data_IF_610863000192
#
_entry.id   IF_610863000192
#
_cell.length_a   1.000
_cell.length_b   1.000
_cell.length_c   1.000
_cell.angle_alpha   90.00
_cell.angle_beta   90.00
_cell.angle_gamma   90.00
#
_symmetry.space_group_name_H-M   'P 1'
#
loop_
_entity.id
_entity.type
_entity.pdbx_description
1 polymer ?
#
# COMPACT_ATOMS: atom_id res chain seq x y z
N UNK A 1 17.35 19.33 -34.28
CA UNK A 1 16.97 19.68 -33.17
C UNK A 1 15.47 18.24 -32.31
N UNK A 2 16.12 17.16 -32.03
CA UNK A 2 14.50 16.44 -31.52
C UNK A 2 14.68 15.72 -30.23
N UNK A 3 13.84 16.30 -29.32
CA UNK A 3 13.28 15.92 -28.23
C UNK A 3 13.73 14.44 -27.33
N UNK A 4 14.82 14.56 -26.84
CA UNK A 4 14.80 13.27 -25.75
C UNK A 4 14.61 13.53 -24.44
N UNK A 5 13.05 13.35 -24.23
CA UNK A 5 12.22 13.29 -23.09
C UNK A 5 11.58 12.04 -22.52
N UNK A 6 10.58 11.48 -23.48
CA UNK A 6 9.84 10.35 -23.33
C UNK A 6 10.19 9.30 -22.76
N UNK A 7 11.73 8.55 -22.75
CA UNK A 7 11.59 7.16 -22.58
C UNK A 7 11.83 6.65 -20.72
N UNK A 8 12.21 8.26 -20.04
CA UNK A 8 12.61 7.60 -18.37
C UNK A 8 11.39 7.47 -17.87
N UNK A 9 10.14 8.25 -18.07
CA UNK A 9 9.10 7.96 -17.24
C UNK A 9 8.40 6.69 -17.39
N UNK A 10 8.16 6.75 -18.73
CA UNK A 10 7.31 4.40 -19.07
C UNK A 10 8.22 3.76 -17.91
N UNK A 11 10.09 3.54 -18.17
CA UNK A 11 10.93 2.51 -17.30
C UNK A 11 10.11 2.79 -15.76
N UNK A 12 10.30 4.10 -15.41
CA UNK A 12 10.05 4.22 -13.44
C UNK A 12 8.56 3.93 -13.36
N UNK A 13 7.96 3.86 -14.17
CA UNK A 13 6.29 4.01 -14.36
C UNK A 13 6.03 1.97 -13.94
N UNK A 14 6.77 1.33 -15.09
CA UNK A 14 6.64 0.29 -15.16
C UNK A 14 7.08 -0.49 -13.89
N UNK A 15 7.99 -0.46 -13.40
CA UNK A 15 9.17 -0.76 -12.36
C UNK A 15 8.08 -0.42 -10.92
N UNK A 16 7.52 0.66 -10.99
CA UNK A 16 6.25 1.02 -9.92
C UNK A 16 5.72 -0.19 -9.76
N UNK A 17 4.90 -0.28 -11.11
CA UNK A 17 3.50 -1.01 -10.89
C UNK A 17 4.45 -2.84 -10.74
N UNK A 18 5.22 -3.30 -11.07
CA UNK A 18 5.71 -4.41 -10.61
C UNK A 18 6.24 -4.64 -9.27
N UNK A 19 6.50 -3.97 -7.96
CA UNK A 19 6.17 -3.77 -7.26
C UNK A 19 5.18 -3.86 -6.15
N UNK A 20 3.97 -3.38 -6.89
CA UNK A 20 2.62 -3.03 -6.13
C UNK A 20 1.74 -4.48 -6.65
N UNK A 21 1.70 -5.04 -7.67
CA UNK A 21 1.55 -6.49 -8.70
C UNK A 21 1.91 -7.47 -7.52
N UNK A 22 3.54 -7.53 -7.40
CA UNK A 22 3.89 -8.46 -6.70
C UNK A 22 3.22 -8.74 -5.17
N UNK A 23 2.84 -7.53 -4.48
CA UNK A 23 2.60 -7.29 -3.20
C UNK A 23 1.51 -7.64 -3.61
N UNK A 24 0.28 -7.29 -4.26
CA UNK A 24 -1.09 -7.90 -4.44
C UNK A 24 -1.01 -9.19 -4.40
N UNK A 25 -0.27 -10.42 -5.59
CA UNK A 25 0.11 -11.04 -5.32
C UNK A 25 0.68 -12.20 -3.98
N UNK A 26 1.19 -11.40 -3.49
CA UNK A 26 1.35 -11.84 -1.66
C UNK A 26 0.12 -11.88 -0.90
N UNK A 27 -0.28 -10.71 -1.04
CA UNK A 27 -1.55 -10.43 -0.23
C UNK A 27 -2.49 -11.44 -0.56
N UNK A 28 -3.07 -11.86 -1.72
CA UNK A 28 -4.05 -13.06 -1.96
C UNK A 28 -3.59 -13.90 -1.37
N UNK A 29 -2.03 -14.33 -2.14
CA UNK A 29 -1.65 -15.81 -0.72
C UNK A 29 -1.77 -16.09 0.36
N UNK A 30 -1.66 -14.69 1.29
CA UNK A 30 -2.07 -14.01 2.66
C UNK A 30 -3.57 -14.54 2.63
N UNK A 31 -4.27 -14.89 1.51
CA UNK A 31 -5.52 -15.01 2.11
C UNK A 31 -6.61 -13.48 2.35
N UNK A 32 -5.86 -12.05 2.00
CA UNK A 32 -6.86 -10.60 2.08
C UNK A 32 -7.31 -10.81 0.66
N UNK A 33 -8.30 -10.26 0.31
CA UNK A 33 -9.58 -9.67 -0.73
C UNK A 33 -8.81 -7.98 -0.95
N UNK A 34 -8.89 -8.23 -1.92
CA UNK A 34 -8.05 -6.51 -2.48
C UNK A 34 -9.20 -6.30 -3.26
N UNK A 35 -9.69 -4.97 -2.28
CA UNK A 35 -10.36 -4.25 -3.10
C UNK A 35 -10.43 -3.28 -3.91
N UNK A 36 -8.81 -2.33 -4.13
CA UNK A 36 -8.94 -1.43 -5.06
C UNK A 36 -7.23 -1.47 -4.98
N UNK A 37 -7.03 -1.04 -5.97
CA UNK A 37 -5.51 -0.66 -5.91
C UNK A 37 -5.37 1.38 -6.93
N UNK A 38 -4.24 1.54 -6.54
CA UNK A 38 -3.82 3.04 -6.76
C UNK A 38 -4.86 4.08 -6.40
N UNK A 39 -5.64 4.19 -5.83
CA UNK A 39 -6.95 5.11 -5.10
C UNK A 39 -6.53 6.07 -4.57
N UNK A 40 -7.50 7.12 -5.04
CA UNK A 40 -7.26 8.42 -4.78
C UNK A 40 -8.42 8.66 -3.95
N UNK A 41 -8.66 8.72 -2.40
CA UNK A 41 -9.57 9.64 -1.85
C UNK A 41 -9.31 10.55 -0.85
N UNK A 42 -9.78 11.35 -0.68
CA UNK A 42 -9.84 12.79 -0.29
C UNK A 42 -8.27 13.58 -0.74
N UNK A 43 -7.64 13.29 -2.17
CA UNK A 43 -6.34 13.77 -2.58
C UNK A 43 -5.20 13.03 -1.80
N UNK A 44 -6.04 11.78 -0.93
CA UNK A 44 -4.70 10.93 -0.59
C UNK A 44 -4.53 9.80 -1.19
N UNK A 45 -3.53 9.44 -2.11
CA UNK A 45 -3.47 8.47 -3.10
C UNK A 45 -3.38 7.15 -1.82
N UNK A 46 -3.73 5.86 -2.36
CA UNK A 46 -3.45 4.93 -1.49
C UNK A 46 -3.30 3.61 -2.57
N UNK A 47 -1.98 2.69 -2.35
CA UNK A 47 -1.23 1.85 -3.45
C UNK A 47 -2.17 0.73 -3.36
N UNK A 48 -2.81 0.24 -2.21
CA UNK A 48 -3.74 -0.87 -2.26
C UNK A 48 -4.85 -1.17 -0.81
N UNK A 49 -5.76 -1.22 -1.51
CA UNK A 49 -6.83 -1.21 -0.15
C UNK A 49 -7.25 -2.92 -0.39
N UNK A 50 -7.52 -2.97 0.94
CA UNK A 50 -7.71 -4.73 0.96
C UNK A 50 -8.58 -5.31 2.36
N UNK A 51 -9.38 -6.31 2.34
CA UNK A 51 -10.23 -6.69 3.65
C UNK A 51 -9.61 -8.05 3.96
N UNK A 52 -9.83 -8.41 5.17
CA UNK A 52 -9.85 -9.99 5.72
C UNK A 52 -10.53 -10.27 6.77
N UNK A 53 -10.60 -11.32 7.03
CA UNK A 53 -11.45 -11.60 8.03
C UNK A 53 -10.28 -12.09 9.18
N UNK A 54 -10.44 -11.44 10.65
CA UNK A 54 -9.26 -12.33 11.12
C UNK A 54 -10.52 -12.05 12.86
N UNK A 55 -10.34 -13.05 13.69
CA UNK A 55 -10.62 -12.95 15.23
C UNK A 55 -12.22 -12.86 15.20
N UNK A 56 -13.31 -13.47 14.14
CA UNK A 56 -14.65 -13.16 13.99
C UNK A 56 -14.95 -11.76 13.58
N UNK A 57 -13.42 -11.04 13.31
CA UNK A 57 -14.24 -9.10 12.49
C UNK A 57 -13.52 -9.01 11.03
N UNK A 58 -14.14 -8.45 10.42
CA UNK A 58 -13.69 -7.77 9.30
C UNK A 58 -12.77 -6.90 9.68
N UNK A 59 -11.96 -6.77 8.51
CA UNK A 59 -10.81 -5.66 8.74
C UNK A 59 -10.34 -5.24 7.37
N UNK A 60 -10.24 -4.08 7.70
CA UNK A 60 -10.02 -3.31 6.28
C UNK A 60 -8.88 -2.54 6.68
N UNK A 61 -7.88 -2.68 5.39
CA UNK A 61 -6.44 -2.51 5.48
C UNK A 61 -6.45 -1.15 4.44
N UNK A 62 -5.57 -0.18 4.90
CA UNK A 62 -5.16 0.58 3.88
C UNK A 62 -3.47 0.59 3.61
N UNK A 63 -2.82 0.25 2.30
CA UNK A 63 -1.33 -0.36 2.40
C UNK A 63 -0.79 0.43 1.45
N UNK A 64 0.35 0.86 1.65
CA UNK A 64 1.69 1.92 1.39
C UNK A 64 2.63 0.53 0.44
N UNK A 65 2.88 0.57 -0.57
CA UNK A 65 4.14 -0.17 -1.25
C UNK A 65 5.23 0.23 -1.54
N UNK A 66 6.01 0.07 -0.84
CA UNK A 66 7.79 0.39 -1.08
C UNK A 66 8.54 -0.70 -1.78
N UNK A 67 9.11 -0.22 -2.84
CA UNK A 67 10.36 -1.06 -3.47
C UNK A 67 11.52 -0.52 -2.93
N UNK A 68 12.44 -1.35 -2.15
CA UNK A 68 13.98 -1.00 -1.25
C UNK A 68 14.67 -2.24 -2.44
N UNK A 69 16.15 -1.50 -2.63
CA UNK A 69 17.24 -2.41 -2.93
C UNK A 69 17.62 -3.02 -1.35
N UNK A 70 18.25 -4.73 -1.18
CA UNK A 70 18.63 -4.97 -0.09
C UNK A 70 19.72 -4.23 0.40
N UNK A 71 20.49 -3.91 -0.23
CA UNK A 71 21.56 -3.00 0.26
C UNK A 71 21.41 -1.90 0.85
N UNK A 72 20.00 -1.67 0.55
CA UNK A 72 19.67 -0.43 1.38
C UNK A 72 18.90 -1.08 3.01
N UNK A 73 19.24 -2.13 3.22
CA UNK A 73 17.93 -2.52 4.39
C UNK A 73 18.67 -2.44 5.58
N UNK A 74 19.75 -2.55 5.60
CA UNK A 74 21.03 -1.82 6.92
C UNK A 74 20.30 -0.08 7.51
N UNK A 75 19.86 0.43 6.47
CA UNK A 75 19.70 1.99 6.76
C UNK A 75 18.28 1.80 7.66
N UNK A 76 17.35 0.78 7.92
CA UNK A 76 16.12 0.64 8.75
C UNK A 76 15.07 0.70 7.65
N UNK A 77 13.41 -0.20 8.00
CA UNK A 77 12.84 0.46 7.35
C UNK A 77 11.83 1.33 7.40
N UNK A 78 11.83 1.95 6.24
CA UNK A 78 10.56 3.15 6.02
C UNK A 78 9.44 3.01 7.09
N UNK A 79 8.82 4.14 7.00
CA UNK A 79 7.94 4.01 8.60
C UNK A 79 6.71 5.05 8.28
N UNK A 80 5.70 5.14 8.03
CA UNK A 80 4.96 5.73 7.72
C UNK A 80 4.42 6.99 8.80
N UNK A 81 4.65 8.17 8.14
CA UNK A 81 5.25 9.42 8.85
C UNK A 81 3.75 9.29 9.60
N UNK A 82 3.67 10.39 10.90
CA UNK A 82 2.48 10.64 11.29
C UNK A 82 1.55 11.05 10.79
N UNK A 83 1.85 12.52 10.12
CA UNK A 83 0.98 12.84 8.97
C UNK A 83 0.63 12.05 7.83
N UNK A 84 1.18 11.28 7.46
CA UNK A 84 0.71 10.31 6.17
C UNK A 84 -0.34 9.40 6.85
N UNK A 85 -0.42 8.97 8.31
CA UNK A 85 -1.02 7.89 9.01
C UNK A 85 -2.17 9.25 9.35
N UNK A 86 -2.41 10.10 9.74
CA UNK A 86 -3.71 10.80 9.64
C UNK A 86 -4.31 11.67 8.45
N UNK A 87 -3.77 11.52 7.25
CA UNK A 87 -4.02 11.46 6.01
C UNK A 87 -4.95 10.00 5.60
N UNK A 88 -4.32 8.85 5.69
CA UNK A 88 -4.58 7.49 5.91
C UNK A 88 -6.10 7.22 6.40
N UNK A 89 -5.98 7.89 7.58
CA UNK A 89 -6.94 7.59 8.57
C UNK A 89 -8.55 8.87 8.52
N UNK A 90 -8.13 9.81 7.72
CA UNK A 90 -9.03 11.06 7.21
C UNK A 90 -9.89 10.02 5.43
N UNK A 91 -8.85 9.59 5.30
CA UNK A 91 -9.45 8.67 3.85
C UNK A 91 -10.55 7.55 4.38
N UNK A 92 -9.82 6.79 5.27
CA UNK A 92 -10.94 5.45 5.44
C UNK A 92 -11.83 5.84 6.42
N UNK A 93 -11.91 6.93 7.09
CA UNK A 93 -13.55 8.02 7.25
C UNK A 93 -14.12 7.83 6.16
N UNK A 94 -13.54 8.64 5.30
CA UNK A 94 -14.09 9.00 4.17
C UNK A 94 -14.96 7.96 3.36
N UNK A 95 -14.18 7.29 3.05
CA UNK A 95 -14.42 5.79 2.03
C UNK A 95 -15.34 4.80 2.87
N UNK A 96 -15.90 4.88 4.44
CA UNK A 96 -16.51 3.69 5.14
C UNK A 96 -17.96 4.46 5.14
N UNK A 97 -18.10 6.05 4.82
CA UNK A 97 -19.17 6.93 5.54
C UNK A 97 -19.65 6.60 7.00
N UNK A 98 -20.70 7.18 7.31
CA UNK A 98 -21.24 7.25 8.71
C UNK A 98 -21.83 5.96 9.18
N UNK A 99 -22.38 4.55 8.41
CA UNK A 99 -22.66 3.44 8.37
C UNK A 99 -22.39 2.24 8.19
N UNK A 100 -20.75 2.13 8.01
CA UNK A 100 -20.54 1.20 8.55
C UNK A 100 -19.33 1.01 9.55
N UNK A 101 -20.13 1.04 11.08
CA UNK A 101 -19.22 0.96 11.76
C UNK A 101 -18.78 -0.22 12.47
N UNK A 102 -18.27 -1.25 11.54
CA UNK A 102 -18.05 -2.63 12.00
C UNK A 102 -16.70 -3.12 11.55
N UNK A 103 -16.25 -2.16 10.80
CA UNK A 103 -14.36 -2.63 10.51
C UNK A 103 -13.54 -2.10 11.22
N UNK A 104 -12.53 -2.79 11.83
CA UNK A 104 -11.54 -2.82 12.37
C UNK A 104 -10.30 -2.22 11.10
N UNK A 105 -10.13 -0.92 11.30
CA UNK A 105 -9.34 0.03 10.18
C UNK A 105 -7.71 -0.03 10.41
N UNK A 106 -6.97 -0.97 9.52
CA UNK A 106 -5.84 -0.59 9.72
C UNK A 106 -5.05 0.02 8.63
N UNK A 107 -3.75 0.75 9.18
CA UNK A 107 -3.06 1.53 7.59
C UNK A 107 -1.80 0.46 7.61
N UNK A 108 -1.08 0.46 6.94
CA UNK A 108 0.41 -0.62 6.84
C UNK A 108 1.19 -0.26 5.70
N UNK A 109 2.49 -0.47 6.06
CA UNK A 109 3.23 -0.74 4.67
C UNK A 109 4.11 -1.71 4.46
N UNK A 110 3.78 -2.30 2.92
CA UNK A 110 4.36 -3.19 2.45
C UNK A 110 5.92 -3.22 1.96
N UNK A 111 6.61 -3.78 2.37
CA UNK A 111 8.19 -3.73 1.95
C UNK A 111 8.39 -4.59 0.77
N UNK A 112 8.75 -4.71 -0.48
CA UNK A 112 9.14 -5.41 -1.58
C UNK A 112 10.49 -5.03 -1.92
N UNK A 113 11.37 -6.57 -1.99
CA UNK A 113 12.81 -5.92 -2.85
C UNK A 113 12.83 -5.96 -4.28
N UNK A 114 13.82 -5.44 -4.51
CA UNK A 114 14.15 -5.53 -6.05
C UNK A 114 13.92 -6.87 -7.38
N UNK A 115 13.40 -8.00 -6.39
CA UNK A 115 13.42 -8.51 -6.83
C UNK A 115 12.00 -9.40 -6.81
N UNK A 116 11.01 -8.24 -6.25
CA UNK A 116 9.70 -8.83 -6.12
C UNK A 116 9.47 -9.78 -4.65
N UNK A 117 10.38 -9.95 -4.09
CA UNK A 117 9.91 -10.65 -2.63
C UNK A 117 9.31 -9.79 -1.75
N UNK A 118 9.35 -10.36 -0.63
CA UNK A 118 8.32 -9.44 0.28
C UNK A 118 9.47 -9.42 1.48
N UNK A 119 10.13 -8.00 1.81
CA UNK A 119 10.53 -7.70 3.07
C UNK A 119 9.61 -8.15 4.65
N UNK A 120 8.68 -7.06 4.04
CA UNK A 120 8.17 -6.82 5.60
C UNK A 120 6.91 -6.02 5.71
N UNK A 121 5.90 -7.03 6.39
CA UNK A 121 4.55 -6.36 6.22
C UNK A 121 4.14 -5.75 7.68
N UNK A 122 3.80 -4.20 7.73
CA UNK A 122 3.51 -3.86 9.31
C UNK A 122 2.62 -3.07 8.83
N UNK A 123 1.21 -4.04 9.05
CA UNK A 123 -0.02 -3.32 9.85
C UNK A 123 0.06 -2.89 11.82
N UNK A 124 -0.69 -1.67 11.12
CA UNK A 124 -0.91 -0.97 12.25
C UNK A 124 -2.41 -0.60 12.69
N UNK A 125 -3.11 -0.48 13.70
CA UNK A 125 -4.50 -0.29 13.92
C UNK A 125 -4.34 1.32 13.89
N UNK A 126 -5.68 1.94 13.45
CA UNK A 126 -5.58 3.28 13.21
C UNK A 126 -6.49 4.16 14.17
#
# INVERSE_FOLDING_TARGET
MSLKISMRVKSLQRRFNEGECNAVKVLREMGLRILSRNRKINGVEIDIIARYYFQNEWHLTFLEVKQIRRKHFQAGYPVLSSRQRERYQKAAKAMIGLNDKLLNLHCGLIVMDELGQLIMFNPFEM
#
